data_IF_045382890862
#
_entry.id   IF_045382890862
#
_cell.length_a   1.000
_cell.length_b   1.000
_cell.length_c   1.000
_cell.angle_alpha   90.00
_cell.angle_beta   90.00
_cell.angle_gamma   90.00
#
_symmetry.space_group_name_H-M   'P 1'
#
loop_
_entity.id
_entity.type
_entity.pdbx_description
1 polymer ?
#
# COMPACT_ATOMS: atom_id res chain seq x y z
N UNK A 1 0.27 -20.91 32.16
CA UNK A 1 0.77 -20.32 31.19
C UNK A 1 1.87 -19.62 32.10
N UNK A 2 3.30 -19.84 31.30
CA UNK A 2 4.34 -19.06 31.94
C UNK A 2 4.71 -17.51 31.61
N UNK A 3 5.44 -16.56 32.09
CA UNK A 3 5.33 -15.45 32.16
C UNK A 3 6.14 -15.13 30.41
N UNK A 4 7.01 -15.73 29.45
CA UNK A 4 7.40 -15.90 28.29
C UNK A 4 6.34 -16.41 27.77
N UNK A 5 5.52 -17.31 28.31
CA UNK A 5 4.18 -17.27 26.85
C UNK A 5 3.00 -16.71 27.19
N UNK A 6 3.01 -15.81 27.87
CA UNK A 6 2.26 -14.74 28.39
C UNK A 6 2.59 -13.30 27.12
N UNK A 7 4.03 -13.55 27.67
CA UNK A 7 4.78 -12.40 26.70
C UNK A 7 4.17 -12.88 25.23
N UNK A 8 4.61 -13.60 24.85
CA UNK A 8 4.82 -14.34 23.17
C UNK A 8 3.00 -14.30 22.76
N UNK A 9 1.87 -14.25 23.99
CA UNK A 9 0.41 -14.14 23.61
C UNK A 9 0.10 -12.47 23.42
N UNK A 10 0.83 -11.52 24.13
CA UNK A 10 0.78 -10.64 24.13
C UNK A 10 0.93 -9.95 22.83
N UNK A 11 1.74 -10.52 22.10
CA UNK A 11 3.30 -10.10 21.41
C UNK A 11 2.18 -10.19 20.27
N UNK A 12 1.77 -11.53 20.02
CA UNK A 12 0.81 -11.93 18.82
C UNK A 12 -0.54 -11.59 18.42
N UNK A 13 -0.93 -11.03 19.79
CA UNK A 13 -2.56 -9.70 20.15
C UNK A 13 -2.05 -8.85 19.42
N UNK A 14 -0.89 -8.23 19.97
CA UNK A 14 -0.72 -6.48 19.31
C UNK A 14 -0.24 -6.59 17.63
N UNK A 15 0.30 -7.52 16.85
CA UNK A 15 0.50 -7.30 15.61
C UNK A 15 -0.51 -8.07 14.70
N UNK A 16 -1.27 -8.91 15.38
CA UNK A 16 -2.52 -10.03 14.60
C UNK A 16 -3.45 -9.02 14.25
N UNK A 17 -4.52 -9.68 13.30
CA UNK A 17 -5.32 -9.06 12.44
C UNK A 17 -6.14 -10.11 12.21
N UNK A 18 -6.63 -10.61 13.68
CA UNK A 18 -8.09 -11.32 14.03
C UNK A 18 -9.01 -10.38 13.95
N UNK A 19 -10.08 -10.86 13.37
CA UNK A 19 -11.33 -9.93 13.21
C UNK A 19 -11.48 -9.11 11.90
N UNK A 20 -10.05 -8.33 11.82
CA UNK A 20 -10.43 -7.20 11.08
C UNK A 20 -10.73 -8.17 9.71
N UNK A 21 -11.21 -6.48 8.90
CA UNK A 21 -11.06 -6.69 7.50
C UNK A 21 -10.24 -5.60 6.64
N UNK A 22 -9.24 -6.14 5.51
CA UNK A 22 -8.24 -4.92 5.17
C UNK A 22 -8.84 -4.81 3.62
N UNK A 23 -9.05 -3.61 2.85
CA UNK A 23 -9.20 -3.60 1.52
C UNK A 23 -7.84 -3.41 1.45
N UNK A 24 -7.29 -4.12 0.32
CA UNK A 24 -5.99 -3.99 -0.57
C UNK A 24 -6.10 -3.76 -2.19
N UNK A 25 -5.66 -2.47 -2.78
CA UNK A 25 -5.54 -2.22 -4.00
C UNK A 25 -4.27 -2.74 -4.39
N UNK A 26 -4.62 -3.15 -6.14
CA UNK A 26 -3.34 -3.32 -6.57
C UNK A 26 -2.69 -5.29 -6.21
N UNK A 27 -3.53 -5.74 -5.35
CA UNK A 27 -3.31 -7.01 -5.05
C UNK A 27 -3.00 -8.02 -5.44
N UNK A 28 -2.88 -7.72 -7.07
CA UNK A 28 -2.87 -9.00 -7.58
C UNK A 28 -1.22 -9.75 -7.98
N UNK A 29 -0.50 -8.69 -7.90
CA UNK A 29 0.74 -8.83 -8.09
C UNK A 29 2.07 -8.14 -7.00
N UNK A 30 3.29 -8.20 -7.13
CA UNK A 30 4.11 -7.32 -6.35
C UNK A 30 3.84 -7.00 -4.73
N UNK A 31 3.75 -5.94 -4.18
CA UNK A 31 3.88 -5.71 -2.92
C UNK A 31 2.81 -6.06 -2.79
N UNK A 32 1.08 -5.67 -3.43
CA UNK A 32 -0.16 -5.58 -3.01
C UNK A 32 -0.09 -7.13 -2.73
N UNK A 33 -0.15 -8.24 -4.01
CA UNK A 33 -0.06 -9.48 -3.39
C UNK A 33 1.22 -10.14 -1.83
N UNK A 34 2.09 -9.89 -1.69
CA UNK A 34 3.05 -9.91 -0.21
C UNK A 34 2.15 -9.25 0.46
N UNK A 35 1.32 -8.06 0.76
CA UNK A 35 0.93 -7.60 2.09
C UNK A 35 -0.74 -8.24 2.14
N UNK A 36 -1.37 -8.88 0.79
CA UNK A 36 -2.11 -9.85 1.20
C UNK A 36 -1.90 -11.11 1.74
N UNK A 37 -0.79 -11.95 1.19
CA UNK A 37 -0.94 -13.17 2.09
C UNK A 37 0.01 -12.85 3.32
N UNK A 38 0.76 -11.96 3.83
CA UNK A 38 0.86 -11.13 5.49
C UNK A 38 -0.20 -11.24 6.42
N UNK A 39 -1.09 -10.34 5.75
CA UNK A 39 -2.33 -9.94 6.39
C UNK A 39 -2.79 -11.47 6.97
N UNK A 40 -3.62 -12.16 5.72
CA UNK A 40 -4.39 -13.34 5.96
C UNK A 40 -3.75 -14.18 6.66
N UNK A 41 -1.89 -14.49 6.89
CA UNK A 41 -1.52 -15.40 7.85
C UNK A 41 -1.72 -14.62 9.58
N UNK A 42 -2.10 -13.32 9.48
CA UNK A 42 -1.88 -12.41 10.37
C UNK A 42 -3.77 -12.59 10.98
N UNK A 43 -4.24 -13.30 10.10
CA UNK A 43 -5.67 -13.64 10.68
C UNK A 43 -6.86 -12.50 9.79
N UNK A 44 -6.84 -11.61 9.34
CA UNK A 44 -7.38 -10.82 8.30
C UNK A 44 -8.48 -11.27 7.32
N UNK A 45 -9.63 -10.66 7.37
CA UNK A 45 -10.62 -11.08 6.28
C UNK A 45 -10.18 -9.84 5.08
N UNK A 46 -10.18 -10.46 4.31
CA UNK A 46 -9.55 -9.84 2.98
C UNK A 46 -10.38 -9.09 1.89
N UNK A 47 -10.20 -7.88 1.52
CA UNK A 47 -11.04 -7.46 0.15
C UNK A 47 -9.74 -7.13 -0.88
N UNK A 48 -9.86 -8.03 -2.00
CA UNK A 48 -8.78 -7.42 -2.74
C UNK A 48 -9.21 -6.99 -3.85
N UNK A 49 -8.43 -5.61 -4.72
CA UNK A 49 -8.78 -5.59 -5.77
C UNK A 49 -7.95 -4.71 -6.75
N UNK A 50 -8.29 -5.49 -8.09
CA UNK A 50 -7.01 -4.95 -9.23
C UNK A 50 -7.99 -4.80 -10.37
N UNK A 51 -7.10 -4.94 -11.63
CA UNK A 51 -7.88 -4.89 -13.32
C UNK A 51 -7.99 -6.22 -13.61
N UNK A 52 -6.82 -6.76 -13.23
CA UNK A 52 -6.83 -8.48 -14.16
C UNK A 52 -7.57 -9.89 -13.08
N UNK A 53 -8.40 -10.04 -13.44
CA UNK A 53 -9.36 -11.18 -12.81
C UNK A 53 -8.82 -12.57 -12.59
N UNK A 54 -7.54 -13.13 -13.65
CA UNK A 54 -7.12 -14.36 -13.11
C UNK A 54 -6.05 -14.20 -11.87
N UNK A 55 -5.28 -12.89 -12.15
CA UNK A 55 -4.00 -12.86 -11.28
C UNK A 55 -5.17 -12.40 -10.12
N UNK A 56 -5.77 -11.67 -9.50
CA UNK A 56 -6.46 -11.57 -8.38
C UNK A 56 -7.00 -12.20 -7.76
N UNK A 57 -7.53 -13.73 -8.83
CA UNK A 57 -7.99 -15.18 -8.48
C UNK A 57 -7.35 -16.00 -7.96
N UNK A 58 -5.76 -15.85 -8.76
CA UNK A 58 -4.96 -16.55 -7.83
C UNK A 58 -3.95 -16.51 -6.72
N UNK A 59 -4.72 -14.83 -6.67
CA UNK A 59 -3.41 -14.03 -5.48
C UNK A 59 -4.70 -14.70 -4.03
N UNK A 60 -6.18 -14.62 -4.21
CA UNK A 60 -7.20 -14.87 -3.81
C UNK A 60 -6.93 -16.60 -2.91
N UNK A 61 -6.81 -17.72 -4.08
CA UNK A 61 -6.14 -19.05 -4.05
C UNK A 61 -5.16 -19.31 -2.74
N UNK A 62 -3.97 -18.41 -2.52
CA UNK A 62 -3.08 -18.82 -2.45
C UNK A 62 -3.32 -18.30 -0.70
N UNK A 63 -4.26 -17.66 -0.35
CA UNK A 63 -4.66 -16.95 0.97
C UNK A 63 -4.86 -18.08 1.82
N UNK A 64 -4.20 -17.79 3.49
CA UNK A 64 -4.52 -18.38 4.30
C UNK A 64 -5.47 -18.40 5.52
N UNK A 65 -6.48 -19.17 5.69
CA UNK A 65 -7.67 -18.74 6.18
C UNK A 65 -8.90 -18.42 5.39
N UNK A 66 -10.09 -18.09 5.56
CA UNK A 66 -11.56 -17.83 4.50
C UNK A 66 -11.63 -16.81 4.91
N UNK A 67 -13.01 -16.23 3.73
CA UNK A 67 -13.98 -15.05 4.29
C UNK A 67 -13.36 -14.46 3.07
N UNK A 68 -12.30 -14.38 2.35
CA UNK A 68 -11.91 -13.23 1.62
C UNK A 68 -12.40 -13.61 -0.03
N UNK A 69 -12.22 -12.26 -0.18
CA UNK A 69 -13.42 -11.49 -1.54
C UNK A 69 -12.24 -10.93 -2.41
N UNK A 70 -12.34 -11.20 -3.94
CA UNK A 70 -12.07 -10.43 -4.69
C UNK A 70 -12.74 -9.40 -5.53
N UNK A 71 -12.75 -8.18 -5.67
CA UNK A 71 -13.65 -7.24 -6.22
C UNK A 71 -13.24 -6.75 -7.86
N UNK A 72 -12.91 -6.80 -8.65
CA UNK A 72 -12.05 -6.41 -9.86
C UNK A 72 -12.84 -4.83 -10.28
N UNK A 73 -11.95 -3.93 -10.26
CA UNK A 73 -12.05 -2.99 -10.86
C UNK A 73 -11.00 -2.26 -11.34
N UNK A 74 -11.16 -1.34 -12.30
CA UNK A 74 -10.63 0.03 -12.33
C UNK A 74 -10.64 1.33 -11.54
N UNK A 75 -9.94 1.54 -11.27
CA UNK A 75 -9.86 2.18 -9.96
C UNK A 75 -9.62 3.74 -10.98
N UNK A 76 -9.31 3.73 -11.90
CA UNK A 76 -9.43 4.73 -12.55
C UNK A 76 -10.49 5.50 -13.47
N UNK A 77 -11.51 4.25 -13.37
CA UNK A 77 -13.12 4.29 -13.79
C UNK A 77 -13.42 4.96 -12.36
N UNK A 78 -14.53 6.18 -12.17
CA UNK A 78 -14.67 6.79 -11.22
C UNK A 78 -16.15 5.96 -11.12
N UNK A 79 -16.81 5.20 -11.89
CA UNK A 79 -17.69 4.62 -11.77
C UNK A 79 -17.95 2.99 -10.82
N UNK A 80 -16.60 2.23 -11.54
CA UNK A 80 -16.18 0.95 -10.73
C UNK A 80 -15.59 1.67 -9.37
N UNK A 81 -14.40 2.46 -9.35
CA UNK A 81 -14.21 3.13 -7.96
C UNK A 81 -15.97 2.70 -6.76
N UNK A 82 -16.51 4.03 -7.28
CA UNK A 82 -17.64 3.78 -6.62
C UNK A 82 -18.41 3.00 -6.33
N UNK A 83 -18.32 1.60 -7.50
CA UNK A 83 -19.17 0.50 -6.98
C UNK A 83 -18.42 -0.52 -5.56
N UNK A 84 -17.18 -0.64 -6.36
CA UNK A 84 -15.72 -1.04 -5.22
C UNK A 84 -16.22 -0.75 -4.01
N UNK A 85 -16.27 0.82 -3.73
CA UNK A 85 -16.32 1.18 -2.09
C UNK A 85 -17.97 1.11 -1.49
N UNK A 86 -18.86 0.59 -2.35
CA UNK A 86 -19.92 0.16 -2.00
C UNK A 86 -19.82 -1.40 -1.63
N UNK A 87 -19.23 -2.44 -2.73
CA UNK A 87 -19.31 -3.54 -2.33
C UNK A 87 -18.36 -3.77 -1.55
N UNK A 88 -17.32 -3.24 -1.28
CA UNK A 88 -16.34 -3.76 0.11
C UNK A 88 -17.03 -3.81 1.21
N UNK A 89 -17.78 -3.28 1.73
CA UNK A 89 -18.55 -3.33 3.05
C UNK A 89 -17.70 -2.87 4.34
N UNK A 90 -17.86 -2.54 5.36
CA UNK A 90 -16.82 -2.12 6.46
C UNK A 90 -16.04 -2.92 6.53
N UNK A 91 -15.09 -1.79 6.60
CA UNK A 91 -12.84 -2.60 6.69
C UNK A 91 -12.44 -1.85 7.82
N UNK A 92 -11.52 -2.55 8.33
CA UNK A 92 -11.06 -2.05 9.62
C UNK A 92 -9.09 -1.34 9.13
N UNK A 93 -9.20 -1.63 7.62
CA UNK A 93 -7.80 -1.11 7.16
C UNK A 93 -7.89 -1.13 5.65
N UNK A 94 -7.10 -0.42 5.11
CA UNK A 94 -7.15 0.08 3.34
C UNK A 94 -5.69 0.06 3.27
N UNK A 95 -5.08 -0.53 2.19
CA UNK A 95 -3.73 -0.56 1.71
C UNK A 95 -4.14 0.28 0.07
N UNK A 96 -3.25 1.30 -0.03
CA UNK A 96 -3.38 1.61 -1.36
C UNK A 96 -1.63 1.26 -2.18
N UNK A 97 -1.97 0.44 -2.66
CA UNK A 97 -0.63 -0.32 -3.21
C UNK A 97 -0.78 -0.13 -4.59
N UNK A 98 -2.17 -0.19 -5.54
CA UNK A 98 -2.29 -0.33 -6.73
C UNK A 98 -1.09 0.86 -7.16
N UNK A 99 -0.55 1.11 -8.57
CA UNK A 99 0.21 1.86 -8.80
C UNK A 99 1.19 1.53 -9.93
N UNK A 100 1.80 2.67 -11.20
CA UNK A 100 2.12 2.43 -12.29
C UNK A 100 3.84 3.60 -12.01
N UNK A 101 4.22 2.66 -12.77
CA UNK A 101 5.96 3.77 -12.82
C UNK A 101 6.18 3.85 -14.35
N UNK A 102 6.89 4.83 -14.74
CA UNK A 102 7.48 4.99 -16.08
C UNK A 102 8.68 5.70 -16.19
N UNK A 103 9.60 5.86 -17.08
CA UNK A 103 10.47 6.74 -16.89
C UNK A 103 9.82 7.80 -18.41
N UNK A 104 10.18 8.84 -17.82
CA UNK A 104 9.89 9.87 -19.49
C UNK A 104 10.70 11.31 -18.80
N UNK A 105 11.92 11.63 -19.46
CA UNK A 105 12.63 12.63 -19.53
C UNK A 105 11.91 13.85 -19.59
N UNK A 106 11.88 15.10 -18.81
CA UNK A 106 11.18 16.14 -18.78
C UNK A 106 10.90 16.68 -20.11
N UNK A 107 11.66 16.66 -21.13
CA UNK A 107 11.56 16.93 -22.10
C UNK A 107 11.05 16.04 -23.42
N UNK A 108 10.35 14.93 -22.78
CA UNK A 108 10.03 13.85 -23.93
C UNK A 108 8.85 13.91 -23.15
N UNK A 109 8.25 14.41 -21.89
CA UNK A 109 7.02 13.84 -20.99
C UNK A 109 5.67 14.16 -22.05
N UNK A 110 5.00 13.65 -22.50
CA UNK A 110 3.66 13.85 -22.81
C UNK A 110 2.44 13.95 -22.23
N UNK A 111 1.61 14.88 -22.02
CA UNK A 111 0.03 14.89 -21.24
C UNK A 111 -0.63 13.73 -20.89
N UNK A 112 -0.32 12.66 -21.89
CA UNK A 112 -1.62 11.36 -21.40
C UNK A 112 -0.57 10.82 -20.37
N UNK A 113 0.63 10.25 -21.03
CA UNK A 113 1.12 9.92 -19.11
C UNK A 113 1.60 10.44 -18.42
N UNK A 114 1.63 11.58 -18.01
CA UNK A 114 1.26 12.58 -16.93
C UNK A 114 0.18 11.94 -16.01
N UNK A 115 -1.35 12.57 -16.58
CA UNK A 115 -2.34 12.13 -16.26
C UNK A 115 -2.40 10.86 -16.21
N UNK A 116 -2.14 9.68 -17.17
CA UNK A 116 -2.12 8.82 -16.55
C UNK A 116 -1.35 8.52 -15.14
N UNK A 117 -0.64 8.40 -14.53
CA UNK A 117 -0.04 8.01 -13.61
C UNK A 117 0.31 9.16 -12.35
N UNK A 118 -0.81 10.17 -12.84
CA UNK A 118 -1.33 11.05 -11.26
C UNK A 118 -2.64 10.70 -11.25
N UNK A 119 -3.83 10.24 -12.41
CA UNK A 119 -4.79 9.19 -11.91
C UNK A 119 -4.49 8.16 -11.50
N UNK A 120 -3.92 7.19 -11.67
CA UNK A 120 -3.81 5.97 -11.10
C UNK A 120 -2.65 6.12 -10.26
N UNK A 121 -2.25 6.63 -9.31
CA UNK A 121 -1.07 6.68 -8.63
C UNK A 121 -1.67 7.64 -6.83
N UNK A 122 -2.42 8.80 -8.04
CA UNK A 122 -2.75 9.93 -6.65
C UNK A 122 -4.09 10.20 -6.33
N UNK A 123 -4.57 10.43 -8.09
CA UNK A 123 -6.55 10.30 -7.79
C UNK A 123 -7.15 9.35 -7.38
N UNK A 124 -6.82 8.11 -8.27
CA UNK A 124 -7.94 7.16 -7.72
C UNK A 124 -7.39 6.84 -6.28
N UNK A 125 -6.39 6.59 -5.48
CA UNK A 125 -6.58 6.31 -3.78
C UNK A 125 -6.99 7.36 -3.22
N UNK A 126 -7.20 8.69 -3.35
CA UNK A 126 -7.95 9.54 -2.84
C UNK A 126 -9.26 9.75 -3.02
N UNK A 127 -9.50 9.44 -4.47
CA UNK A 127 -11.35 9.48 -4.45
C UNK A 127 -11.77 7.89 -3.67
N UNK A 128 -11.50 6.97 -3.81
CA UNK A 128 -11.08 5.68 -2.77
C UNK A 128 -11.18 6.15 -1.62
N UNK A 129 -10.37 6.42 -1.33
CA UNK A 129 -10.50 6.88 0.50
C UNK A 129 -11.45 8.08 0.60
N UNK A 130 -11.92 8.90 -0.14
CA UNK A 130 -13.24 9.91 0.02
C UNK A 130 -14.41 9.04 -0.10
N UNK A 131 -14.61 8.65 -1.00
CA UNK A 131 -15.43 7.35 -0.96
C UNK A 131 -15.84 6.39 0.29
N UNK A 132 -15.16 6.13 0.69
CA UNK A 132 -14.72 4.66 1.99
C UNK A 132 -14.94 5.74 3.43
N UNK A 133 -14.54 6.91 3.63
CA UNK A 133 -14.79 8.12 4.76
C UNK A 133 -16.00 8.74 4.65
N UNK A 134 -16.67 9.16 2.96
CA UNK A 134 -18.31 9.46 3.18
C UNK A 134 -19.38 8.42 3.73
N UNK A 135 -18.96 7.33 3.51
CA UNK A 135 -19.81 6.13 3.75
C UNK A 135 -19.99 5.73 5.23
N UNK A 136 -18.80 6.15 5.70
CA UNK A 136 -18.05 5.58 7.29
C UNK A 136 -18.25 3.57 7.02
N UNK A 137 -17.45 3.66 5.67
CA UNK A 137 -17.15 2.51 5.60
C UNK A 137 -15.78 2.11 6.22
N UNK A 138 -15.13 2.97 6.60
CA UNK A 138 -13.69 2.59 7.61
C UNK A 138 -14.00 2.69 8.86
N UNK A 139 -13.85 1.47 9.83
CA UNK A 139 -14.32 1.16 11.31
C UNK A 139 -13.71 2.76 11.96
N UNK A 140 -14.65 2.65 12.79
CA UNK A 140 -13.78 3.87 14.20
C UNK A 140 -12.30 2.46 14.64
N UNK A 141 -11.17 3.37 14.67
CA UNK A 141 -10.10 2.77 15.30
C UNK A 141 -9.08 2.33 13.71
N UNK A 142 -9.70 2.49 12.47
CA UNK A 142 -9.01 2.12 11.66
C UNK A 142 -7.62 2.70 11.19
N UNK A 143 -7.15 1.74 9.91
CA UNK A 143 -5.78 2.47 9.30
C UNK A 143 -5.79 2.35 7.87
N UNK A 144 -5.42 3.51 7.40
CA UNK A 144 -5.22 4.19 5.58
C UNK A 144 -3.74 3.77 5.44
N UNK A 145 -3.63 3.34 4.60
CA UNK A 145 -1.76 3.25 4.63
C UNK A 145 -1.89 3.83 2.80
N UNK A 146 -0.86 4.82 2.46
CA UNK A 146 -0.35 4.71 1.42
C UNK A 146 0.95 4.49 0.63
N UNK A 147 0.97 3.73 -0.50
CA UNK A 147 2.42 3.10 -0.91
C UNK A 147 2.67 4.12 -1.64
N UNK A 148 3.61 4.62 -0.54
CA UNK A 148 4.60 5.98 -1.83
C UNK A 148 6.05 5.33 -1.93
N UNK A 149 7.00 6.28 -1.90
CA UNK A 149 8.15 5.90 -3.06
C UNK A 149 9.27 6.83 -2.04
N UNK A 150 10.16 6.20 -2.12
CA UNK A 150 11.86 7.17 -1.55
C UNK A 150 11.88 8.28 -2.95
N UNK A 151 11.27 7.90 -4.12
CA UNK A 151 11.18 8.61 -4.92
C UNK A 151 10.55 10.21 -5.05
N UNK A 152 9.76 10.14 -4.06
CA UNK A 152 8.89 11.37 -3.38
C UNK A 152 10.15 12.61 -3.07
N UNK A 153 10.93 12.04 -2.30
CA UNK A 153 12.09 13.06 -1.75
C UNK A 153 13.41 12.63 -2.55
N UNK A 154 13.69 12.00 -3.13
CA UNK A 154 14.89 11.89 -4.01
C UNK A 154 14.86 11.83 -5.18
N UNK A 155 15.81 12.21 -5.92
CA UNK A 155 16.28 12.75 -7.58
C UNK A 155 16.35 11.37 -8.37
N UNK A 156 15.55 11.01 -9.56
CA UNK A 156 16.32 10.39 -10.64
C UNK A 156 15.42 10.70 -11.86
N UNK A 157 16.81 10.94 -12.53
CA UNK A 157 16.13 11.16 -14.07
C UNK A 157 15.02 10.17 -14.73
N UNK A 158 14.37 10.87 -15.17
CA UNK A 158 13.08 10.61 -15.96
C UNK A 158 11.83 9.61 -14.88
N UNK A 159 11.98 10.15 -13.46
CA UNK A 159 10.96 9.92 -12.75
C UNK A 159 10.50 10.79 -12.67
N UNK A 160 10.04 12.30 -12.74
CA UNK A 160 9.40 12.96 -12.25
C UNK A 160 7.75 13.18 -12.47
N UNK A 161 7.05 12.48 -12.91
CA UNK A 161 5.82 12.54 -12.87
C UNK A 161 5.52 11.27 -11.66
N UNK A 162 6.29 10.15 -11.69
CA UNK A 162 5.90 9.33 -10.67
C UNK A 162 6.55 9.83 -9.13
N UNK A 163 7.36 10.72 -8.94
CA UNK A 163 8.04 11.10 -7.92
C UNK A 163 6.77 11.76 -7.65
N UNK A 164 6.50 13.23 -8.45
CA UNK A 164 5.53 13.59 -8.15
C UNK A 164 4.16 13.51 -7.57
N UNK A 165 3.68 12.49 -8.14
CA UNK A 165 2.73 11.61 -7.60
C UNK A 165 2.50 10.78 -6.00
N UNK A 166 3.91 10.28 -5.89
CA UNK A 166 4.29 9.69 -4.91
C UNK A 166 4.17 10.77 -3.95
N UNK A 167 4.84 11.83 -4.17
CA UNK A 167 4.91 12.94 -3.30
C UNK A 167 3.36 13.83 -2.89
N UNK A 168 2.76 13.87 -4.05
CA UNK A 168 1.55 14.29 -3.80
C UNK A 168 0.50 13.46 -2.75
N UNK A 169 0.90 12.19 -2.39
CA UNK A 169 0.04 11.22 -1.62
C UNK A 169 0.57 11.39 -0.11
N UNK A 170 2.05 11.90 0.10
CA UNK A 170 3.02 12.36 1.18
C UNK A 170 1.70 13.24 2.00
N UNK A 171 1.63 14.80 0.90
CA UNK A 171 1.70 15.88 0.90
C UNK A 171 0.21 16.05 1.35
N UNK A 172 -1.00 14.97 0.95
CA UNK A 172 -2.33 15.12 1.33
C UNK A 172 -2.22 13.79 2.69
N UNK A 173 -1.85 12.79 2.92
CA UNK A 173 -2.05 12.24 3.82
C UNK A 173 -2.12 12.55 5.42
N UNK A 174 -0.86 13.72 5.12
CA UNK A 174 -0.97 14.20 6.70
C UNK A 174 -2.14 15.24 7.02
N UNK A 175 -2.67 16.12 5.90
CA UNK A 175 -4.00 17.07 6.56
C UNK A 175 -5.20 15.96 7.22
N UNK A 176 -4.95 14.77 6.13
CA UNK A 176 -6.06 13.63 6.47
C UNK A 176 -6.00 12.87 7.68
N UNK A 177 -4.79 12.61 7.68
CA UNK A 177 -4.76 12.06 8.96
C UNK A 177 -4.99 13.04 10.05
N UNK A 178 -5.23 14.40 10.16
CA UNK A 178 -5.56 15.12 11.28
C UNK A 178 -7.32 14.72 11.23
N UNK A 179 -7.63 15.17 9.97
CA UNK A 179 -8.99 15.28 9.72
C UNK A 179 -9.81 14.06 10.52
N UNK A 180 -9.34 12.75 10.07
CA UNK A 180 -10.00 11.29 10.40
C UNK A 180 -9.62 11.23 12.35
N UNK A 181 -8.96 11.92 12.98
CA UNK A 181 -8.27 12.14 13.73
C UNK A 181 -9.29 11.49 14.71
N UNK A 182 -10.61 12.02 15.12
CA UNK A 182 -11.47 12.25 15.99
C UNK A 182 -12.29 10.73 16.09
N UNK A 183 -12.26 10.22 14.82
CA UNK A 183 -12.95 8.94 14.31
C UNK A 183 -11.74 7.56 15.02
N UNK A 184 -10.54 8.10 15.69
CA UNK A 184 -9.59 6.96 16.01
C UNK A 184 -8.86 6.40 14.59
N UNK A 185 -9.21 7.07 13.33
CA UNK A 185 -8.99 6.14 12.18
C UNK A 185 -6.92 6.93 12.08
N UNK A 186 -6.22 6.32 11.82
CA UNK A 186 -5.23 6.55 11.53
C UNK A 186 -4.62 6.60 9.98
N UNK A 187 -3.88 7.84 9.41
CA UNK A 187 -3.00 7.54 7.86
C UNK A 187 -2.13 7.51 8.07
N UNK A 188 -1.26 6.99 7.22
CA UNK A 188 0.35 6.99 7.40
C UNK A 188 0.58 6.25 5.91
N UNK A 189 2.08 6.79 5.03
CA UNK A 189 2.66 6.08 3.95
C UNK A 189 3.86 5.55 4.29
N UNK A 190 3.89 4.85 3.73
CA UNK A 190 5.28 4.10 3.55
C UNK A 190 5.91 4.59 1.90
N UNK A 191 7.63 4.84 2.03
CA UNK A 191 8.26 5.41 1.33
C UNK A 191 9.21 3.91 1.11
N UNK A 192 9.27 2.76 0.25
CA UNK A 192 9.48 2.08 0.07
C UNK A 192 10.56 2.64 -0.96
N UNK A 193 12.16 2.13 -1.13
CA UNK A 193 12.80 1.75 -1.87
C UNK A 193 12.70 1.01 -3.18
N UNK A 194 14.12 0.62 -3.90
CA UNK A 194 13.48 -0.59 -4.68
C UNK A 194 13.27 -1.90 -4.41
N UNK A 195 12.54 -2.05 -4.28
CA UNK A 195 11.71 -3.55 -3.99
C UNK A 195 11.53 -4.62 -5.31
N UNK A 196 12.39 -5.97 -5.00
CA UNK A 196 12.01 -6.77 -6.03
C UNK A 196 11.07 -7.33 -6.59
N UNK A 197 10.22 -6.43 -7.67
CA UNK A 197 8.78 -6.83 -8.36
C UNK A 197 9.04 -7.26 -9.80
N UNK A 198 7.75 -7.52 -10.12
CA UNK A 198 7.72 -7.18 -11.99
C UNK A 198 7.57 -6.04 -12.48
N UNK A 199 7.39 -4.82 -11.77
CA UNK A 199 7.35 -3.18 -12.28
C UNK A 199 9.30 -3.11 -12.29
N UNK A 200 10.22 -3.45 -11.24
CA UNK A 200 11.62 -3.34 -11.24
C UNK A 200 12.59 -4.00 -11.83
N UNK A 201 11.91 -5.28 -12.03
CA UNK A 201 12.81 -6.13 -12.76
C UNK A 201 12.71 -6.30 -14.59
N UNK A 202 12.32 -5.76 -14.85
CA UNK A 202 12.34 -5.28 -16.35
C UNK A 202 13.46 -5.96 -17.05
N UNK A 203 14.59 -4.74 -16.16
CA UNK A 203 15.82 -4.96 -16.90
C UNK A 203 16.90 -5.54 -15.84
N UNK A 204 17.37 -6.04 -16.11
CA UNK A 204 18.70 -7.25 -15.02
C UNK A 204 19.36 -6.41 -14.94
N UNK A 205 19.98 -6.22 -16.13
CA UNK A 205 21.61 -5.31 -15.51
C UNK A 205 21.56 -3.89 -15.11
N UNK A 206 20.51 -3.40 -15.27
CA UNK A 206 20.40 -2.16 -14.51
C UNK A 206 19.65 -2.30 -13.01
N UNK A 207 19.05 -3.47 -12.74
CA UNK A 207 18.76 -4.03 -11.64
C UNK A 207 19.82 -4.23 -10.84
N UNK A 208 20.45 -5.16 -11.10
CA UNK A 208 21.97 -5.56 -10.87
C UNK A 208 23.11 -4.11 -10.49
N UNK A 209 22.78 -3.20 -11.70
CA UNK A 209 23.85 -2.52 -10.87
C UNK A 209 23.05 -1.44 -10.17
N UNK A 210 21.87 -1.33 -9.98
CA UNK A 210 21.29 -0.45 -8.44
C UNK A 210 21.29 -1.14 -7.38
N UNK A 211 21.23 -2.53 -7.46
CA UNK A 211 21.11 -3.08 -6.24
C UNK A 211 22.67 -3.09 -5.58
N UNK A 212 23.61 -3.05 -6.10
CA UNK A 212 25.31 -2.85 -5.88
C UNK A 212 25.33 -1.17 -4.84
N UNK A 213 24.42 -0.43 -4.84
CA UNK A 213 24.36 0.89 -4.23
C UNK A 213 23.93 1.06 -2.83
N UNK A 214 22.71 -0.21 -3.11
CA UNK A 214 21.89 0.61 -1.03
C UNK A 214 23.27 -0.97 -0.23
N UNK A 215 22.85 -0.13 0.55
CA UNK A 215 23.83 -0.26 2.21
C UNK A 215 23.38 -1.75 2.77
N UNK A 216 21.84 -2.17 2.72
CA UNK A 216 21.45 -3.20 2.58
C UNK A 216 20.79 -3.95 2.12
N UNK A 217 21.05 -3.94 1.04
CA UNK A 217 20.41 -4.58 -0.67
C UNK A 217 19.01 -3.80 -0.94
N UNK A 218 18.55 -4.11 -2.08
CA UNK A 218 17.57 -3.68 -2.28
C UNK A 218 16.00 -4.76 -1.41
N UNK A 219 15.11 -3.74 -1.32
CA UNK A 219 13.86 -5.16 -0.39
C UNK A 219 13.67 -5.58 -1.08
N UNK A 220 12.45 -6.57 -0.42
CA UNK A 220 11.37 -7.60 -1.30
C UNK A 220 9.91 -7.40 -0.98
N UNK A 221 9.33 -7.95 -1.52
CA UNK A 221 7.97 -7.53 -1.23
C UNK A 221 7.44 -8.12 0.14
N UNK A 222 7.84 -8.78 0.32
CA UNK A 222 7.93 -9.16 2.33
C UNK A 222 8.01 -8.47 3.34
N UNK A 223 9.25 -8.05 3.35
CA UNK A 223 9.54 -6.31 4.24
C UNK A 223 8.82 -5.34 3.38
N UNK A 224 7.98 -4.95 2.81
CA UNK A 224 7.15 -3.84 2.95
C UNK A 224 5.71 -4.53 3.71
N UNK A 225 5.47 -5.66 3.11
CA UNK A 225 4.14 -6.30 3.26
C UNK A 225 4.20 -6.23 5.11
N UNK A 226 5.38 -6.46 6.04
CA UNK A 226 5.61 -6.66 7.05
C UNK A 226 5.62 -5.35 7.74
N UNK A 227 5.96 -4.31 7.01
CA UNK A 227 5.68 -2.85 7.96
C UNK A 227 4.37 -2.71 7.60
N UNK A 228 3.50 -3.12 6.13
CA UNK A 228 1.89 -3.07 6.71
C UNK A 228 1.16 -3.23 7.33
N UNK A 229 1.86 -4.94 7.94
CA UNK A 229 1.21 -5.60 8.73
C UNK A 229 1.35 -4.52 10.59
N UNK A 230 2.37 -3.93 10.39
CA UNK A 230 2.56 -3.26 11.86
C UNK A 230 1.95 -1.88 11.57
N UNK A 231 1.55 -0.98 10.82
CA UNK A 231 0.48 0.21 10.29
C UNK A 231 -0.78 -0.34 10.61
N UNK A 232 -1.27 -1.71 10.05
CA UNK A 232 -3.13 -1.57 9.89
C UNK A 232 -3.11 -2.67 11.54
N UNK A 233 -2.09 -3.07 12.82
CA UNK A 233 -2.41 -3.80 13.12
C UNK A 233 -2.49 -2.35 15.18
N UNK A 234 -2.70 -3.38 15.73
CA UNK A 234 -2.84 -2.10 17.21
C UNK A 234 -1.36 -1.81 17.70
N UNK A 235 -0.11 -2.22 17.64
CA UNK A 235 1.20 -1.90 17.64
C UNK A 235 1.07 -0.61 17.43
N UNK A 236 0.51 0.05 16.11
CA UNK A 236 0.91 1.50 15.46
C UNK A 236 -0.71 2.41 16.25
N UNK A 237 -1.14 1.52 17.16
CA UNK A 237 -2.32 2.94 17.75
C UNK A 237 -2.01 4.16 18.01
N UNK A 238 -0.46 4.34 18.15
CA UNK A 238 -0.06 6.15 18.46
C UNK A 238 0.66 6.70 17.33
N UNK A 239 0.47 5.96 16.34
CA UNK A 239 1.25 6.33 14.49
C UNK A 239 0.04 6.73 14.02
N UNK A 240 0.33 7.90 13.36
CA UNK A 240 -0.44 8.79 12.34
C UNK A 240 0.07 9.69 11.36
N UNK A 241 -0.11 10.39 10.59
CA UNK A 241 0.62 11.25 9.84
C UNK A 241 1.78 11.00 9.62
N UNK A 242 2.62 9.59 9.82
CA UNK A 242 4.21 9.75 9.22
C UNK A 242 4.20 8.81 7.94
N UNK A 243 5.48 9.45 7.80
CA UNK A 243 6.09 8.82 6.33
C UNK A 243 7.54 7.81 7.06
N UNK A 244 7.24 6.45 6.51
CA UNK A 244 8.03 5.64 7.11
C UNK A 244 9.18 5.11 5.97
N UNK A 245 10.25 5.24 6.09
CA UNK A 245 11.20 5.11 5.19
C UNK A 245 11.45 3.86 4.78
N UNK A 246 11.73 2.56 4.26
CA UNK A 246 11.67 1.13 3.92
C UNK A 246 12.95 1.48 2.60
N UNK A 247 13.94 1.67 2.89
CA UNK A 247 14.91 2.34 1.54
C UNK A 247 16.15 1.57 1.44
N UNK A 248 16.38 1.12 2.61
CA UNK A 248 17.49 -0.34 2.73
C UNK A 248 18.97 1.13 3.32
N UNK A 249 18.32 2.77 3.35
CA UNK A 249 19.45 3.15 3.65
C UNK A 249 20.12 4.06 2.06
N UNK A 250 19.50 3.91 1.28
CA UNK A 250 19.68 4.36 0.33
C UNK A 250 19.46 5.66 -0.28
N UNK A 251 18.78 6.57 0.78
CA UNK A 251 18.47 8.16 0.84
C UNK A 251 19.45 8.95 1.35
N UNK A 252 20.52 7.96 1.97
CA UNK A 252 21.70 8.65 2.87
C UNK A 252 22.78 8.29 2.13
N UNK A 253 22.89 7.22 0.79
CA UNK A 253 24.14 6.52 0.23
C UNK A 253 24.61 7.99 -0.63
#
# INVERSE_FOLDING_TARGET
MNSSERGAAKARHLFGLEGKTVLITGASQGIGHAVARSCAEAGAHLVLTGRDRERLQRTLELLAGDGHRALVADLTDMAALRQLALDCGPVDGVVHSAGIRGLSPMRMLNDDFLRQVMETNYVAPMMLTRQLLSRSAIRAGGSILFLSSIAAVTGTVGLGPYAGSKAALIGTMRPLALEIAKRGIRANALAPGIVETPLTTVDASWFEGIRKRYPLDVGQPEDVAWACLYFLSDASKKVTGTVFSLDGGIEYA
#
